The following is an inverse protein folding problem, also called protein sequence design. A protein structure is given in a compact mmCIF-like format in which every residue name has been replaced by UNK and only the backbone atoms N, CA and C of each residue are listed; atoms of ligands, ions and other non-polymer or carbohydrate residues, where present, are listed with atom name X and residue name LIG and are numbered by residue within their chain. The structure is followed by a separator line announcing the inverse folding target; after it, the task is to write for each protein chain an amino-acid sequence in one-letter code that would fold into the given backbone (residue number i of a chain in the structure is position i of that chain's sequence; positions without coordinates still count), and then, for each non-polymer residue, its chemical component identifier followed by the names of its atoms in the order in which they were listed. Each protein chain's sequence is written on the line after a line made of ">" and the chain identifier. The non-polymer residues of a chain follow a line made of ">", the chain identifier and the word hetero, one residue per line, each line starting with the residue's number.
data_IF_530708571265
#
_entry.id   IF_530708571265
#
_cell.length_a   1.000
_cell.length_b   1.000
_cell.length_c   1.000
_cell.angle_alpha   90.00
_cell.angle_beta   90.00
_cell.angle_gamma   90.00
#
_symmetry.space_group_name_H-M   'P 1'
#
loop_
_entity.id
_entity.type
_entity.pdbx_description
1 polymer ?
#
# COMPACT_ATOMS: atom_id res chain seq x y z
N UNK A 1 45.66 -30.98 14.35
CA UNK A 1 44.70 -31.02 15.75
C UNK A 1 45.24 -30.79 16.93
N UNK A 2 45.09 -29.31 17.39
CA UNK A 2 45.66 -29.46 19.03
C UNK A 2 44.77 -29.93 19.63
N UNK A 3 45.53 -30.73 21.20
CA UNK A 3 45.05 -31.23 22.26
C UNK A 3 43.53 -30.19 22.39
N UNK A 4 43.84 -29.33 22.59
CA UNK A 4 42.81 -28.02 22.64
C UNK A 4 41.11 -28.02 21.99
N UNK A 5 41.54 -28.70 20.99
CA UNK A 5 40.14 -28.50 20.04
C UNK A 5 39.42 -30.04 20.32
N UNK A 6 40.10 -30.78 21.22
CA UNK A 6 39.17 -31.98 21.59
C UNK A 6 38.95 -32.20 23.08
N UNK A 7 38.90 -31.26 23.28
CA UNK A 7 38.04 -31.09 25.27
C UNK A 7 37.07 -30.85 24.96
N UNK A 8 35.98 -31.54 25.40
CA UNK A 8 34.81 -31.46 25.64
C UNK A 8 33.96 -30.54 25.97
N UNK A 9 34.52 -29.79 26.92
CA UNK A 9 34.12 -28.33 27.35
C UNK A 9 34.27 -27.25 26.32
N UNK A 10 35.16 -27.38 25.71
CA UNK A 10 35.65 -26.18 24.48
C UNK A 10 34.55 -26.63 23.36
N UNK A 11 34.38 -27.86 23.52
CA UNK A 11 33.16 -28.62 22.08
C UNK A 11 31.88 -28.26 22.12
N UNK A 12 31.30 -27.98 23.43
CA UNK A 12 29.66 -27.68 24.22
C UNK A 12 30.25 -26.49 24.07
N UNK A 13 31.00 -25.41 24.40
CA UNK A 13 30.65 -23.69 24.02
C UNK A 13 31.16 -23.44 22.54
N UNK A 14 31.47 -24.02 21.99
CA UNK A 14 31.28 -23.74 20.49
C UNK A 14 30.10 -24.12 19.72
N UNK A 15 29.63 -25.45 20.18
CA UNK A 15 28.18 -25.57 19.86
C UNK A 15 27.36 -24.77 20.49
N UNK A 16 27.48 -23.90 21.58
CA UNK A 16 26.79 -22.76 22.40
C UNK A 16 26.40 -21.62 21.74
N UNK A 17 27.96 -21.27 21.08
CA UNK A 17 27.98 -20.37 20.37
C UNK A 17 27.40 -20.02 19.23
N UNK A 18 27.96 -21.40 18.31
CA UNK A 18 26.96 -21.65 16.77
C UNK A 18 25.63 -21.63 16.98
N UNK A 19 25.32 -22.64 18.11
CA UNK A 19 23.38 -21.97 18.54
C UNK A 19 23.00 -20.82 18.32
N UNK A 20 23.87 -20.05 19.38
CA UNK A 20 23.43 -18.30 19.56
C UNK A 20 23.44 -17.67 18.70
N UNK A 21 23.93 -17.78 17.38
CA UNK A 21 24.41 -17.21 15.91
C UNK A 21 23.61 -17.19 15.00
N UNK A 22 23.49 -18.66 15.14
CA UNK A 22 21.84 -19.51 14.20
C UNK A 22 20.78 -18.79 14.73
N UNK A 23 20.59 -18.90 16.46
CA UNK A 23 19.36 -18.62 16.58
C UNK A 23 18.88 -16.80 16.36
N UNK A 24 19.72 -15.94 16.74
CA UNK A 24 20.02 -14.16 16.40
C UNK A 24 19.79 -14.14 15.10
N UNK A 25 20.75 -15.07 14.38
CA UNK A 25 20.25 -14.53 12.13
C UNK A 25 19.09 -15.11 12.20
N UNK A 26 18.16 -16.25 12.43
CA UNK A 26 16.92 -16.47 12.30
C UNK A 26 16.11 -15.71 12.65
N UNK A 27 16.09 -14.72 13.93
CA UNK A 27 15.43 -14.00 14.43
C UNK A 27 15.44 -12.36 14.00
N UNK A 28 16.73 -12.60 13.72
CA UNK A 28 16.71 -11.08 12.65
C UNK A 28 15.93 -11.34 11.49
N UNK A 29 16.31 -12.14 10.55
CA UNK A 29 15.19 -13.10 9.32
C UNK A 29 13.69 -12.64 9.50
N UNK A 30 13.40 -13.47 10.44
CA UNK A 30 11.81 -13.15 10.90
C UNK A 30 11.29 -11.90 11.73
N UNK A 31 12.27 -11.24 12.08
CA UNK A 31 11.99 -9.28 12.02
C UNK A 31 11.98 -8.86 10.44
N UNK A 32 13.29 -9.06 10.11
CA UNK A 32 13.27 -8.25 8.69
C UNK A 32 11.82 -8.49 7.67
N UNK A 33 11.80 -9.68 7.58
CA UNK A 33 10.14 -9.85 7.18
C UNK A 33 9.06 -9.72 7.42
N UNK A 34 8.76 -9.27 9.31
CA UNK A 34 7.68 -8.65 9.62
C UNK A 34 7.74 -7.04 9.41
N UNK A 35 9.07 -6.36 9.79
CA UNK A 35 9.01 -4.77 9.56
C UNK A 35 8.28 -5.15 8.11
N UNK A 36 9.01 -5.29 7.07
CA UNK A 36 9.17 -5.24 5.30
C UNK A 36 7.26 -5.44 5.40
N UNK A 37 6.46 -6.35 5.65
CA UNK A 37 5.50 -6.48 5.41
C UNK A 37 4.68 -5.33 6.43
N UNK A 38 4.93 -4.82 7.43
CA UNK A 38 4.28 -3.16 8.37
C UNK A 38 4.57 -2.26 7.85
N UNK A 39 5.93 -2.17 6.92
CA UNK A 39 6.57 -1.06 6.34
C UNK A 39 4.91 -0.96 4.54
N UNK A 40 4.75 -2.13 4.47
CA UNK A 40 3.99 -2.16 3.06
C UNK A 40 2.75 -1.94 3.53
N UNK A 41 2.08 -2.45 4.65
CA UNK A 41 0.79 -1.72 5.02
C UNK A 41 0.79 -1.04 5.49
N UNK A 42 1.88 0.20 6.26
CA UNK A 42 1.69 1.46 6.71
C UNK A 42 1.76 2.26 5.48
N UNK A 43 2.12 1.72 4.37
CA UNK A 43 2.54 2.89 3.51
C UNK A 43 1.34 3.18 2.31
N UNK A 44 0.53 1.31 2.70
CA UNK A 44 -0.39 1.43 1.75
C UNK A 44 -1.86 2.03 2.48
N UNK A 45 -2.03 2.27 3.92
CA UNK A 45 -2.95 3.23 4.80
C UNK A 45 -2.51 4.32 4.43
N UNK A 46 -1.56 5.11 4.11
CA UNK A 46 -1.13 6.81 3.79
C UNK A 46 -1.93 6.83 2.79
N UNK A 47 -1.72 5.78 1.61
CA UNK A 47 -1.76 6.28 0.14
C UNK A 47 -3.10 6.21 -0.02
N UNK A 48 -4.26 5.20 0.95
CA UNK A 48 -5.96 5.00 0.82
C UNK A 48 -6.11 6.52 1.68
N UNK A 49 -5.56 7.20 2.60
CA UNK A 49 -5.80 8.33 3.37
C UNK A 49 -5.64 9.23 2.52
N UNK A 50 -4.62 9.75 1.66
CA UNK A 50 -4.37 10.72 1.11
C UNK A 50 -5.18 10.58 -0.09
N UNK A 51 -5.39 9.93 -1.09
CA UNK A 51 -6.09 10.35 -2.00
C UNK A 51 -7.34 10.24 -1.46
N UNK A 52 -8.34 9.88 -0.75
CA UNK A 52 -9.94 10.03 0.33
C UNK A 52 -9.91 11.46 0.44
N UNK A 53 -8.84 11.96 0.81
CA UNK A 53 -8.65 13.52 1.49
C UNK A 53 -8.84 14.43 0.02
N UNK A 54 -7.91 14.16 -0.85
CA UNK A 54 -7.83 14.64 -2.40
C UNK A 54 -8.94 14.59 -2.77
N UNK A 55 -9.79 13.52 -2.83
CA UNK A 55 -11.04 13.63 -3.93
C UNK A 55 -11.76 14.05 -3.15
N UNK A 56 -12.17 14.09 -1.54
CA UNK A 56 -13.24 14.84 -1.17
C UNK A 56 -12.80 16.28 -1.16
N UNK A 57 -11.65 16.88 -0.90
CA UNK A 57 -11.39 18.49 -1.18
C UNK A 57 -11.71 18.50 -2.55
N UNK A 58 -11.63 17.83 -3.47
CA UNK A 58 -11.97 17.68 -4.75
C UNK A 58 -13.20 18.02 -5.13
N UNK A 59 -14.07 17.16 -4.70
CA UNK A 59 -15.64 17.29 -5.40
C UNK A 59 -16.50 17.65 -3.90
N UNK A 60 -15.91 18.32 -2.97
CA UNK A 60 -16.22 19.11 -2.42
C UNK A 60 -17.52 20.89 -2.96
N UNK A 61 -16.85 21.07 -3.61
CA UNK A 61 -17.60 22.14 -4.49
C UNK A 61 -18.44 21.72 -5.81
N UNK A 62 -18.35 20.32 -5.83
CA UNK A 62 -19.27 19.35 -6.99
C UNK A 62 -20.81 20.08 -6.85
N UNK A 63 -21.63 20.59 -7.48
CA UNK A 63 -23.23 20.73 -7.83
C UNK A 63 -23.91 19.40 -8.03
N UNK A 64 -23.66 18.34 -9.00
CA UNK A 64 -23.92 17.17 -8.80
C UNK A 64 -23.53 16.01 -8.74
N UNK A 65 -23.59 14.98 -8.98
CA UNK A 65 -23.11 13.56 -8.37
C UNK A 65 -22.25 13.78 -10.00
N UNK A 66 -22.96 14.01 -11.32
CA UNK A 66 -22.40 13.79 -12.41
C UNK A 66 -20.70 14.59 -12.52
N UNK A 67 -20.84 15.48 -11.57
CA UNK A 67 -20.03 16.42 -11.69
C UNK A 67 -18.46 16.31 -10.72
N UNK A 68 -19.04 15.74 -9.82
CA UNK A 68 -18.95 14.82 -8.83
C UNK A 68 -17.57 13.41 -9.30
N UNK A 69 -18.55 12.64 -10.02
CA UNK A 69 -17.24 11.94 -10.90
C UNK A 69 -16.36 12.45 -11.80
N UNK A 70 -16.61 13.64 -13.02
CA UNK A 70 -15.72 13.80 -13.48
C UNK A 70 -14.78 14.46 -12.81
N UNK A 71 -14.86 15.51 -11.68
CA UNK A 71 -14.15 15.59 -10.73
C UNK A 71 -12.78 14.50 -10.43
N UNK A 72 -13.32 13.35 -9.67
CA UNK A 72 -12.78 12.90 -9.20
C UNK A 72 -12.01 11.91 -9.98
N UNK A 73 -12.51 11.33 -11.61
CA UNK A 73 -11.76 10.76 -12.65
C UNK A 73 -10.79 11.35 -12.72
N UNK A 74 -10.83 12.77 -13.03
CA UNK A 74 -9.25 13.70 -13.66
C UNK A 74 -8.67 13.70 -12.25
N UNK A 75 -8.97 14.11 -11.22
CA UNK A 75 -8.30 14.07 -10.26
C UNK A 75 -7.43 12.79 -9.94
N UNK A 76 -7.77 11.06 -10.07
CA UNK A 76 -7.28 9.85 -9.96
C UNK A 76 -6.18 9.90 -11.23
N UNK A 77 -6.91 10.10 -12.34
CA UNK A 77 -5.86 9.98 -13.66
C UNK A 77 -4.18 10.96 -13.78
N UNK A 78 -4.62 12.54 -13.07
CA UNK A 78 -3.55 13.02 -12.90
C UNK A 78 -2.84 12.75 -11.76
N UNK A 79 -3.55 11.88 -10.43
CA UNK A 79 -2.62 11.15 -9.42
C UNK A 79 -1.68 9.84 -10.31
N UNK A 80 -2.31 9.31 -10.85
CA UNK A 80 -1.70 8.24 -11.48
C UNK A 80 -0.59 8.67 -12.29
N UNK A 81 -0.86 9.68 -13.03
CA UNK A 81 0.12 10.63 -14.55
C UNK A 81 -0.42 9.58 -15.46
N UNK A 82 -1.71 9.32 -15.38
CA UNK A 82 -2.37 8.90 -16.81
C UNK A 82 -2.67 10.29 -18.17
N UNK A 83 -2.03 9.93 -19.16
CA UNK A 83 -2.16 11.10 -19.82
C UNK A 83 -2.90 10.53 -21.26
N UNK A 84 -2.69 9.63 -21.41
CA UNK A 84 -3.95 8.35 -22.49
C UNK A 84 -4.59 7.81 -22.11
N UNK A 85 -5.55 7.74 -22.87
CA UNK A 85 -6.95 6.42 -22.30
C UNK A 85 -6.19 5.22 -22.67
N UNK A 86 -6.64 4.16 -22.14
CA UNK A 86 -6.86 3.03 -22.76
C UNK A 86 -7.74 2.06 -22.04
N UNK A 87 -8.30 0.87 -22.67
CA UNK A 87 -9.49 0.37 -21.88
C UNK A 87 -9.22 -0.24 -20.98
N UNK A 88 -7.91 -0.38 -20.57
CA UNK A 88 -7.33 -1.04 -18.74
C UNK A 88 -7.79 0.17 -17.75
N UNK A 89 -7.58 1.36 -18.19
CA UNK A 89 -7.34 3.04 -17.96
C UNK A 89 -9.11 3.10 -17.39
N UNK A 90 -9.51 3.01 -18.20
CA UNK A 90 -10.95 3.38 -17.94
C UNK A 90 -11.97 2.70 -17.69
N UNK A 91 -11.69 1.06 -17.79
CA UNK A 91 -12.25 -0.15 -16.60
C UNK A 91 -12.06 0.48 -15.08
N UNK A 92 -10.57 0.75 -14.85
CA UNK A 92 -10.59 1.07 -13.13
C UNK A 92 -10.92 2.23 -12.75
N UNK A 93 -11.49 3.44 -13.82
CA UNK A 93 -11.92 4.42 -13.49
C UNK A 93 -13.86 4.36 -12.95
N UNK A 94 -14.26 2.98 -14.00
CA UNK A 94 -15.62 3.18 -14.32
C UNK A 94 -16.00 2.01 -12.95
N UNK A 95 -15.37 1.25 -12.58
CA UNK A 95 -14.92 0.49 -11.23
C UNK A 95 -14.56 1.59 -9.88
N UNK A 96 -14.44 2.52 -9.94
CA UNK A 96 -13.66 3.33 -8.80
C UNK A 96 -14.89 4.26 -8.95
N UNK A 97 -16.05 4.55 -9.99
CA UNK A 97 -17.15 5.26 -10.14
C UNK A 97 -17.93 4.86 -8.66
N UNK A 98 -18.13 4.30 -8.26
CA UNK A 98 -18.88 4.17 -6.65
C UNK A 98 -18.27 4.20 -5.46
N UNK A 99 -16.92 4.26 -5.30
CA UNK A 99 -16.57 5.17 -4.51
C UNK A 99 -16.52 6.54 -4.64
N UNK A 100 -16.30 7.10 -5.65
CA UNK A 100 -16.63 8.84 -5.66
C UNK A 100 -18.04 9.00 -5.44
N UNK A 101 -19.40 7.94 -5.86
CA UNK A 101 -20.17 8.02 -5.47
C UNK A 101 -20.71 8.28 -4.34
N UNK A 102 -20.07 7.28 -3.37
CA UNK A 102 -20.59 6.61 -1.73
C UNK A 102 -19.69 8.08 -1.00
N UNK A 103 -18.42 8.62 -1.31
CA UNK A 103 -18.29 10.27 -0.79
C UNK A 103 -18.73 11.18 -1.04
N UNK A 104 -19.10 11.43 -2.29
CA UNK A 104 -20.52 12.43 -3.01
C UNK A 104 -21.66 12.05 -1.67
N UNK A 105 -22.14 11.32 -1.81
CA UNK A 105 -23.72 11.06 -0.79
C UNK A 105 -22.98 11.27 0.54
N UNK A 106 -22.11 11.25 1.17
CA UNK A 106 -21.48 11.59 1.80
C UNK A 106 -21.07 12.84 2.98
N UNK A 107 -20.96 13.80 1.83
CA UNK A 107 -21.08 15.24 1.41
C UNK A 107 -21.71 15.85 1.16
N UNK A 108 -23.18 15.57 0.74
CA UNK A 108 -24.39 16.16 0.65
C UNK A 108 -25.25 15.25 1.70
N UNK A 109 -25.32 14.35 2.20
CA UNK A 109 -26.67 14.06 2.84
C UNK A 109 -26.23 13.82 4.53
N UNK A 110 -27.06 14.42 5.68
CA UNK A 110 -27.13 14.15 6.75
C UNK A 110 -26.88 13.32 7.33
N UNK A 111 -26.89 11.55 6.47
CA UNK A 111 -27.06 10.57 7.36
C UNK A 111 -25.81 9.78 7.03
N UNK A 112 -25.22 8.46 7.35
CA UNK A 112 -24.22 7.82 6.72
C UNK A 112 -25.00 7.13 5.22
N UNK A 113 -24.22 7.22 4.52
CA UNK A 113 -24.59 6.48 3.09
C UNK A 113 -24.37 5.24 3.25
N UNK A 114 -25.55 4.35 2.82
CA UNK A 114 -25.39 2.58 2.38
C UNK A 114 -25.14 2.57 0.70
N UNK A 115 -24.20 2.09 0.41
CA UNK A 115 -23.24 1.43 1.46
C UNK A 115 -22.26 2.54 1.83
N UNK A 116 -20.98 2.31 2.80
CA UNK A 116 -20.69 2.97 3.41
C UNK A 116 -19.06 3.56 2.21
N UNK A 117 -18.36 4.93 2.31
CA UNK A 117 -17.44 5.11 1.50
C UNK A 117 -16.35 3.79 1.86
N UNK A 118 -16.07 3.45 2.38
CA UNK A 118 -15.16 2.40 3.71
C UNK A 118 -15.49 0.85 2.80
N UNK A 119 -16.56 0.32 2.78
CA UNK A 119 -16.65 -0.81 1.90
C UNK A 119 -16.74 -0.31 0.51
N UNK A 120 -16.99 0.19 0.00
CA UNK A 120 -16.99 0.39 -1.46
C UNK A 120 -15.74 0.55 -1.58
N UNK A 121 -14.65 1.53 -1.11
CA UNK A 121 -13.26 1.16 -1.28
C UNK A 121 -12.67 -0.15 -1.30
N UNK A 122 -12.95 -0.66 -0.28
CA UNK A 122 -12.28 -2.03 -0.51
C UNK A 122 -12.97 -3.42 -0.73
N UNK A 123 -14.05 -3.22 -1.86
CA UNK A 123 -14.01 -3.76 -2.69
C UNK A 123 -13.75 -3.65 -4.06
N UNK A 124 -13.66 -2.11 -4.47
CA UNK A 124 -13.08 -2.29 -5.59
C UNK A 124 -11.25 -2.29 -5.15
N UNK A 125 -11.10 -2.32 -4.08
CA UNK A 125 -9.39 -2.73 -3.84
C UNK A 125 -9.17 -4.37 -4.22
N UNK A 126 -10.20 -4.81 -3.50
CA UNK A 126 -10.58 -6.40 -3.57
C UNK A 126 -10.38 -6.92 -5.46
N UNK A 127 -11.34 -6.40 -6.35
CA UNK A 127 -11.45 -6.25 -7.45
C UNK A 127 -10.05 -5.86 -8.31
N UNK A 128 -9.46 -4.91 -7.86
CA UNK A 128 -8.05 -4.66 -8.61
C UNK A 128 -6.61 -5.88 -8.25
N UNK A 129 -7.39 -5.99 -6.67
CA UNK A 129 -6.30 -7.47 -7.04
C UNK A 129 -6.62 -8.40 -7.14
N UNK A 130 -7.82 -9.11 -8.16
CA UNK A 130 -7.80 -10.27 -8.08
C UNK A 130 -7.59 -10.21 -9.86
N UNK A 131 -8.30 -8.89 -10.61
CA UNK A 131 -7.94 -8.62 -11.71
C UNK A 131 -6.97 -8.76 -11.72
N UNK A 132 -5.78 -7.77 -11.49
CA UNK A 132 -4.15 -7.60 -12.23
C UNK A 132 -3.23 -8.21 -11.37
N UNK A 133 -3.92 -8.96 -10.14
CA UNK A 133 -2.82 -9.57 -9.16
C UNK A 133 -1.91 -8.69 -8.65
N UNK A 134 -2.18 -7.51 -8.25
CA UNK A 134 -1.19 -6.84 -7.54
C UNK A 134 -1.97 -5.69 -6.93
N UNK A 135 -2.16 -5.28 -5.46
CA UNK A 135 -2.52 -3.83 -4.89
C UNK A 135 -2.16 -2.77 -6.04
N UNK A 136 -3.66 -2.19 -6.02
CA UNK A 136 -4.15 -0.57 -6.70
C UNK A 136 -2.87 0.15 -5.62
N UNK A 137 -2.83 -0.10 -5.00
CA UNK A 137 -1.81 0.99 -4.03
C UNK A 137 0.12 1.17 -4.73
N UNK A 138 0.12 0.11 -5.38
CA UNK A 138 1.43 0.43 -6.18
C UNK A 138 1.62 0.97 -7.03
N UNK A 139 0.43 1.31 -7.91
CA UNK A 139 0.25 2.77 -9.03
C UNK A 139 1.04 3.73 -8.24
N UNK A 140 0.86 4.30 -6.92
CA UNK A 140 1.47 5.41 -6.29
C UNK A 140 2.34 5.73 -6.13
N UNK A 141 3.13 4.19 -6.45
CA UNK A 141 5.06 4.17 -6.34
C UNK A 141 5.52 5.20 -7.21
N UNK A 142 5.80 6.49 -6.68
CA UNK A 142 6.74 6.59 -7.88
C UNK A 142 8.11 6.65 -7.20
N UNK A 143 8.27 5.81 -8.39
CA UNK A 143 9.53 5.45 -8.64
C UNK A 143 11.02 6.75 -8.35
N UNK A 144 10.99 6.80 -6.50
CA UNK A 144 12.40 8.05 -5.99
C UNK A 144 13.30 6.92 -6.58
N UNK A 145 14.12 7.62 -7.64
CA UNK A 145 15.49 7.39 -7.88
C UNK A 145 16.61 7.28 -6.41
N UNK A 146 16.48 6.67 -5.74
CA UNK A 146 17.35 6.61 -4.39
C UNK A 146 19.05 6.87 -5.56
N UNK A 147 19.19 8.55 -5.32
CA UNK A 147 20.49 8.81 -5.64
C UNK A 147 21.35 8.40 -4.64
N UNK A 148 22.63 7.64 -4.73
CA UNK A 148 22.97 7.22 -3.73
C UNK A 148 23.74 7.82 -3.14
N UNK A 149 23.58 8.19 -2.02
CA UNK A 149 25.12 9.35 -0.81
C UNK A 149 26.08 8.11 -1.32
N UNK A 150 26.98 9.16 -2.25
CA UNK A 150 28.51 9.11 -2.33
C UNK A 150 28.93 9.27 -1.01
N UNK A 151 29.28 8.13 -0.11
CA UNK A 151 30.35 8.78 0.81
C UNK A 151 32.11 8.94 -0.01
N UNK A 152 32.01 10.53 -0.03
CA UNK A 152 33.52 10.83 -0.58
C UNK A 152 34.08 11.15 1.25
#
# INVERSE_FOLDING_TARGET
>A
MTVVSTLPVLQALVAAADGADRAERQYRQEAAQRIAGLEQERTFAYRRLGLMRELVDAIAGADAEESALSIAAATLRGKLGWSSESEARSEVLERFAPVTQALFRSLTSEDDPAPSPQDVLADFERWYADSRRSPFWILFERYVQQTPLVDF
#
